data_IF_740293002168
#
_entry.id   IF_740293002168
#
_cell.length_a   1.000
_cell.length_b   1.000
_cell.length_c   1.000
_cell.angle_alpha   90.00
_cell.angle_beta   90.00
_cell.angle_gamma   90.00
#
_symmetry.space_group_name_H-M   'P 1'
#
loop_
_entity.id
_entity.type
_entity.pdbx_description
1 polymer ?
#
# COMPACT_ATOMS: atom_id res chain seq x y z
N UNK A 1 0.01 -6.97 16.34
CA UNK A 1 -0.69 -7.02 14.63
C UNK A 1 0.52 -7.74 14.12
N UNK A 2 0.46 -8.17 12.81
CA UNK A 2 1.63 -8.54 11.62
C UNK A 2 2.07 -7.00 11.17
N UNK A 3 3.17 -7.17 11.12
CA UNK A 3 3.88 -5.68 10.20
C UNK A 3 3.50 -5.34 8.91
N UNK A 4 3.38 -6.65 7.96
CA UNK A 4 2.28 -6.72 6.96
C UNK A 4 1.12 -7.26 6.37
N UNK A 5 0.08 -6.68 5.96
CA UNK A 5 -1.32 -7.12 5.32
C UNK A 5 -1.54 -7.07 3.75
N UNK A 6 -1.71 -8.39 3.33
CA UNK A 6 -1.95 -8.01 2.14
C UNK A 6 -3.57 -7.06 1.65
N UNK A 7 -3.28 -6.27 0.82
CA UNK A 7 -4.93 -5.52 0.70
C UNK A 7 -5.38 -6.62 -0.76
N UNK A 8 -5.23 -6.35 -1.63
CA UNK A 8 -5.58 -7.19 -2.70
C UNK A 8 -4.34 -7.51 -3.91
N UNK A 9 -4.50 -8.27 -4.78
CA UNK A 9 -3.63 -9.00 -5.51
C UNK A 9 -2.42 -8.66 -4.80
N UNK A 10 -1.79 -7.39 -5.79
CA UNK A 10 -0.40 -6.94 -5.47
C UNK A 10 0.08 -6.01 -4.38
N UNK A 11 -1.03 -5.66 -3.94
CA UNK A 11 -0.72 -4.50 -3.08
C UNK A 11 -0.53 -4.67 -1.71
N UNK A 12 -0.10 -4.60 -0.87
CA UNK A 12 0.63 -4.19 0.14
C UNK A 12 0.60 -3.28 1.40
N UNK A 13 0.18 -3.63 2.92
CA UNK A 13 0.17 -2.47 3.51
C UNK A 13 1.11 -3.02 4.71
N UNK A 14 1.70 -1.98 5.01
CA UNK A 14 3.15 -2.03 6.02
C UNK A 14 2.47 -0.96 7.01
N UNK A 15 2.19 -1.49 8.28
CA UNK A 15 1.92 -0.85 9.30
C UNK A 15 3.11 -0.43 10.48
N UNK A 16 3.71 0.78 10.66
CA UNK A 16 4.47 1.45 11.15
C UNK A 16 4.36 2.35 12.21
N UNK A 17 4.11 1.87 13.26
CA UNK A 17 3.57 2.56 14.68
C UNK A 17 1.57 3.04 14.11
N UNK A 18 1.58 4.13 14.31
CA UNK A 18 0.22 4.86 13.51
C UNK A 18 -0.16 4.59 12.50
N UNK A 19 1.24 4.84 11.45
CA UNK A 19 1.38 5.14 9.62
C UNK A 19 0.69 3.90 9.16
N UNK A 20 0.69 3.83 7.94
CA UNK A 20 0.16 3.29 7.39
C UNK A 20 0.91 3.04 5.97
N UNK A 21 1.87 2.45 5.56
CA UNK A 21 2.08 2.98 3.69
C UNK A 21 1.78 1.45 2.98
N UNK A 22 1.47 1.80 1.54
CA UNK A 22 0.69 0.75 0.77
C UNK A 22 2.73 0.93 -0.03
N UNK A 23 2.34 -0.59 -0.36
CA UNK A 23 3.11 -0.68 -1.23
C UNK A 23 3.49 -1.91 -2.24
N UNK A 24 4.43 -2.65 -3.16
CA UNK A 24 4.55 -3.70 -3.88
C UNK A 24 5.64 -4.00 -4.48
N UNK A 25 5.86 -5.20 -4.48
CA UNK A 25 6.73 -5.55 -5.30
C UNK A 25 6.72 -5.38 -6.89
N UNK A 26 7.63 -4.76 -7.01
CA UNK A 26 7.71 -3.96 -8.69
C UNK A 26 9.13 -5.24 -8.79
N UNK A 27 9.41 -4.94 -10.52
CA UNK A 27 10.58 -5.13 -11.35
C UNK A 27 11.66 -5.39 -10.29
N UNK A 28 12.75 -6.06 -10.69
CA UNK A 28 14.13 -6.67 -10.17
C UNK A 28 13.91 -6.41 -8.50
N UNK A 29 13.54 -7.52 -8.02
CA UNK A 29 13.19 -7.35 -6.30
C UNK A 29 13.04 -5.57 -5.72
N UNK A 30 12.75 -4.89 -6.62
CA UNK A 30 12.41 -3.57 -6.13
C UNK A 30 10.96 -3.20 -4.99
N UNK A 31 11.10 -3.36 -3.84
CA UNK A 31 9.56 -2.67 -3.47
C UNK A 31 9.51 -0.90 -4.07
N UNK A 32 7.94 -0.93 -4.13
CA UNK A 32 8.05 0.63 -3.98
C UNK A 32 6.96 1.06 -3.49
N UNK A 33 6.84 2.15 -2.33
CA UNK A 33 5.99 2.94 -1.58
C UNK A 33 5.15 3.64 -2.42
N UNK A 34 3.85 3.55 -2.43
CA UNK A 34 2.82 4.01 -3.63
C UNK A 34 2.29 4.75 -2.50
N UNK A 35 1.81 4.99 -1.20
CA UNK A 35 0.65 5.88 -0.37
C UNK A 35 1.33 6.16 1.12
N UNK A 36 1.18 6.99 1.46
CA UNK A 36 1.52 6.50 2.91
C UNK A 36 0.10 7.47 3.62
N UNK A 37 -0.38 7.08 4.69
CA UNK A 37 -1.31 7.84 5.52
C UNK A 37 -1.37 7.53 7.56
N UNK A 38 -1.98 8.44 8.20
CA UNK A 38 -2.17 8.08 9.54
C UNK A 38 -3.54 7.32 9.58
N UNK A 39 -3.61 6.32 10.39
CA UNK A 39 -4.52 5.61 10.59
C UNK A 39 -5.30 6.51 11.49
N UNK A 40 -6.39 6.63 11.38
CA UNK A 40 -7.63 7.26 12.09
C UNK A 40 -8.84 6.26 12.60
N UNK A 41 -8.61 5.05 11.91
CA UNK A 41 -9.80 3.96 12.41
C UNK A 41 -9.41 2.61 11.72
N UNK A 42 -10.06 1.40 12.11
CA UNK A 42 -9.18 0.16 12.96
C UNK A 42 -9.40 -0.59 10.85
N UNK A 43 -10.17 0.00 10.60
CA UNK A 43 -10.41 -0.19 8.56
C UNK A 43 -9.74 0.76 7.82
N UNK A 44 -9.30 0.24 7.04
CA UNK A 44 -8.20 0.90 5.73
C UNK A 44 -9.26 1.80 5.05
N UNK A 45 -9.15 2.87 4.87
CA UNK A 45 -9.89 4.00 4.09
C UNK A 45 -10.28 3.44 2.54
N UNK A 46 -11.11 3.60 1.99
CA UNK A 46 -11.46 3.16 0.76
C UNK A 46 -10.63 4.18 0.02
N UNK A 47 -10.88 4.72 0.07
CA UNK A 47 -9.72 6.13 -1.09
C UNK A 47 -8.41 6.43 -1.08
N UNK A 48 -7.97 5.77 0.29
CA UNK A 48 -6.46 5.78 0.68
C UNK A 48 -5.94 4.42 -0.31
N UNK A 49 -6.71 3.25 -0.35
CA UNK A 49 -6.19 1.76 -1.53
C UNK A 49 -6.70 2.43 -2.53
N UNK A 50 -7.84 2.96 -2.99
CA UNK A 50 -7.84 3.41 -4.61
C UNK A 50 -6.95 4.48 -5.08
N UNK A 51 -6.28 5.03 -3.79
CA UNK A 51 -5.07 6.30 -4.31
C UNK A 51 -3.77 4.99 -4.49
N UNK A 52 -3.69 4.46 -4.06
CA UNK A 52 -2.34 3.19 -4.14
C UNK A 52 -2.74 2.62 -5.06
N UNK A 53 -3.68 1.85 -5.77
CA UNK A 53 -4.18 1.43 -6.94
C UNK A 53 -3.94 1.97 -8.30
N UNK A 54 -4.33 3.08 -7.95
CA UNK A 54 -4.22 3.71 -9.44
C UNK A 54 -2.37 4.50 -9.49
N UNK A 55 -1.92 4.46 -8.62
CA UNK A 55 -0.62 4.97 -8.90
C UNK A 55 0.43 3.27 -9.13
N UNK A 56 0.25 2.61 -8.73
CA UNK A 56 0.44 0.60 -8.88
C UNK A 56 -0.03 0.88 -10.23
N UNK A 57 -1.19 0.97 -10.51
CA UNK A 57 -1.48 0.88 -12.28
C UNK A 57 -0.17 1.95 -13.28
N UNK A 58 0.00 2.84 -12.77
CA UNK A 58 0.42 3.81 -13.44
C UNK A 58 1.89 3.68 -13.78
N UNK A 59 2.87 2.55 -12.78
CA UNK A 59 3.77 2.13 -12.82
C UNK A 59 4.21 0.76 -13.50
N UNK A 60 2.92 -0.05 -13.61
CA UNK A 60 3.06 -0.95 -14.16
C UNK A 60 2.66 -1.26 -15.76
N UNK A 61 2.03 0.23 -16.06
CA UNK A 61 1.81 0.38 -17.39
C UNK A 61 3.12 0.93 -17.91
N UNK A 62 3.97 1.37 -17.48
CA UNK A 62 5.52 1.34 -17.64
C UNK A 62 6.02 0.47 -18.37
#
# INVERSE_FOLDING_TARGET
>A
MPHARRIEGRLWELRLGDNRLFYFLYRDRKFVILHGFRKQSMKTPKKEIATALRRMNELLEE
#
